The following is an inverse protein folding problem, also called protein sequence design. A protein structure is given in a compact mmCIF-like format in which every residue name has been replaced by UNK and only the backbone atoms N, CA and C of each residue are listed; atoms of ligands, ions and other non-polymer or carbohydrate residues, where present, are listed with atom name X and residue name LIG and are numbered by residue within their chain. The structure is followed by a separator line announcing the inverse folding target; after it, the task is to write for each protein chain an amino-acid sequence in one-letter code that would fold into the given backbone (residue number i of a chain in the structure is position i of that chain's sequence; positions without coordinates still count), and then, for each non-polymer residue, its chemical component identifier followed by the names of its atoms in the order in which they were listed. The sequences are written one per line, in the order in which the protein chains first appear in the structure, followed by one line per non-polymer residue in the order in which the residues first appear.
data_IF_350896603593
#
_entry.id   IF_350896603593
#
_cell.length_a   1.000
_cell.length_b   1.000
_cell.length_c   1.000
_cell.angle_alpha   90.00
_cell.angle_beta   90.00
_cell.angle_gamma   90.00
#
_symmetry.space_group_name_H-M   'P 1'
#
loop_
_entity.id
_entity.type
_entity.pdbx_description
1 polymer ?
#
# COMPACT_ATOMS: atom_id res chain seq x y z
N UNK A 1 -22.49 5.29 -24.18
CA UNK A 1 -21.51 4.84 -24.38
C UNK A 1 -20.51 5.83 -24.62
N UNK A 2 -19.46 6.04 -24.00
CA UNK A 2 -18.42 6.97 -24.09
C UNK A 2 -17.15 7.16 -25.53
N UNK A 3 -17.43 7.87 -25.69
CA UNK A 3 -16.37 8.32 -27.06
C UNK A 3 -15.44 9.52 -26.87
N UNK A 4 -14.34 9.27 -27.51
CA UNK A 4 -13.44 10.60 -27.33
C UNK A 4 -12.81 10.34 -28.38
N UNK A 5 -12.25 11.27 -28.97
CA UNK A 5 -11.36 11.56 -29.90
C UNK A 5 -10.31 12.16 -29.79
N UNK A 6 -8.93 11.28 -30.84
CA UNK A 6 -7.58 11.85 -29.97
C UNK A 6 -7.05 12.86 -30.46
N UNK A 7 -6.26 13.54 -29.32
CA UNK A 7 -5.67 15.31 -29.55
C UNK A 7 -5.03 15.36 -31.19
N UNK A 8 -4.67 14.43 -31.63
CA UNK A 8 -4.46 14.34 -33.03
C UNK A 8 -5.22 14.96 -34.16
N UNK A 9 -6.63 14.49 -33.99
CA UNK A 9 -7.69 14.03 -34.46
C UNK A 9 -8.25 13.40 -35.47
N UNK A 10 -6.93 12.32 -35.52
CA UNK A 10 -6.96 10.92 -36.85
C UNK A 10 -7.54 10.48 -36.70
N UNK A 11 -8.13 9.98 -35.16
CA UNK A 11 -8.45 8.58 -34.54
C UNK A 11 -9.74 8.87 -33.22
N UNK A 12 -10.47 8.12 -32.93
CA UNK A 12 -11.41 7.82 -32.05
C UNK A 12 -11.88 6.62 -31.55
N UNK A 13 -11.82 6.57 -30.36
CA UNK A 13 -12.47 5.46 -29.24
C UNK A 13 -13.89 5.49 -29.01
N UNK A 14 -14.65 4.27 -28.99
CA UNK A 14 -15.47 3.91 -28.79
C UNK A 14 -15.69 2.91 -27.57
N UNK A 15 -15.87 3.06 -26.04
CA UNK A 15 -16.14 2.14 -25.11
C UNK A 15 -17.59 1.44 -24.96
N UNK A 16 -17.56 0.41 -25.87
CA UNK A 16 -18.90 -0.14 -25.69
C UNK A 16 -19.10 -1.11 -24.24
N UNK A 17 -21.02 -0.98 -23.74
CA UNK A 17 -21.08 -2.04 -22.63
C UNK A 17 -20.85 -3.35 -22.97
N UNK A 18 -19.97 -4.18 -23.85
CA UNK A 18 -20.05 -5.26 -24.41
C UNK A 18 -18.62 -5.89 -23.71
N UNK A 19 -18.21 -4.32 -23.26
CA UNK A 19 -16.40 -4.33 -22.45
C UNK A 19 -15.07 -4.61 -23.68
N UNK A 20 -16.04 -4.23 -24.79
CA UNK A 20 -14.91 -4.06 -25.61
C UNK A 20 -14.46 -2.26 -26.05
N UNK A 21 -13.48 -1.97 -26.04
CA UNK A 21 -12.53 -0.85 -26.49
C UNK A 21 -12.75 -0.74 -27.91
N UNK A 22 -13.08 0.07 -28.92
CA UNK A 22 -12.84 -0.07 -30.10
C UNK A 22 -12.28 1.58 -30.89
N UNK A 23 -11.45 1.15 -31.74
CA UNK A 23 -10.72 2.29 -31.68
C UNK A 23 -10.31 2.19 -33.39
N UNK A 24 -11.42 3.73 -34.01
CA UNK A 24 -11.34 4.24 -35.94
C UNK A 24 -10.69 5.01 -35.81
N UNK A 25 -10.34 5.38 -37.35
CA UNK A 25 -9.74 6.16 -37.89
C UNK A 25 -10.86 7.13 -38.04
N UNK A 26 -10.78 8.07 -37.75
CA UNK A 26 -11.50 9.52 -37.64
C UNK A 26 -12.23 9.66 -39.22
N UNK A 27 -11.44 9.79 -40.33
CA UNK A 27 -11.38 10.18 -41.39
C UNK A 27 -12.38 9.39 -42.04
N UNK A 28 -11.80 7.83 -41.74
CA UNK A 28 -12.65 7.18 -42.81
C UNK A 28 -13.61 6.19 -41.95
N UNK A 29 -13.80 6.52 -40.61
CA UNK A 29 -14.80 5.05 -39.97
C UNK A 29 -14.45 4.09 -39.96
N UNK A 30 -13.75 3.33 -40.64
CA UNK A 30 -13.01 2.04 -40.01
C UNK A 30 -12.24 1.80 -39.01
N UNK A 31 -12.78 0.43 -39.06
CA UNK A 31 -11.93 -0.24 -37.91
C UNK A 31 -10.88 -0.19 -37.25
N UNK A 32 -10.00 0.27 -36.79
CA UNK A 32 -8.29 0.36 -36.98
C UNK A 32 -7.90 -1.02 -35.80
N UNK A 33 -8.48 -1.37 -34.73
CA UNK A 33 -8.01 -1.81 -33.58
C UNK A 33 -9.74 -2.09 -32.39
N UNK A 34 -9.52 -3.13 -31.95
CA UNK A 34 -10.48 -4.01 -30.67
C UNK A 34 -9.58 -4.46 -29.60
N UNK A 35 -10.12 -3.86 -27.99
CA UNK A 35 -9.43 -4.42 -27.22
C UNK A 35 -10.62 -4.96 -26.65
N UNK A 36 -10.39 -6.04 -26.29
CA UNK A 36 -11.32 -7.36 -25.72
C UNK A 36 -10.62 -7.20 -24.29
N UNK A 37 -11.66 -6.50 -23.67
CA UNK A 37 -11.97 -6.81 -21.90
C UNK A 37 -12.74 -7.51 -21.26
N UNK A 38 -13.26 -8.93 -22.00
CA UNK A 38 -14.10 -9.89 -21.44
C UNK A 38 -13.72 -10.61 -20.47
N UNK A 39 -14.68 -11.05 -19.81
CA UNK A 39 -13.89 -11.67 -17.95
C UNK A 39 -13.31 -12.91 -19.01
N UNK A 40 -13.74 -13.71 -19.73
CA UNK A 40 -12.77 -14.61 -20.08
C UNK A 40 -11.06 -14.52 -20.72
N UNK A 41 -11.09 -12.78 -21.55
CA UNK A 41 -9.67 -12.86 -21.25
C UNK A 41 -8.85 -12.52 -20.30
N UNK A 42 -9.80 -11.54 -19.53
CA UNK A 42 -9.33 -11.47 -18.17
C UNK A 42 -8.68 -12.34 -16.73
N UNK A 43 -9.31 -14.14 -17.41
CA UNK A 43 -8.86 -14.89 -16.89
C UNK A 43 -8.19 -15.50 -17.50
N UNK A 44 -7.89 -15.62 -18.78
CA UNK A 44 -7.11 -16.36 -19.43
C UNK A 44 -5.48 -15.46 -19.40
N UNK A 45 -5.25 -14.20 -19.80
CA UNK A 45 -4.55 -13.31 -18.94
C UNK A 45 -4.09 -13.44 -17.50
N UNK A 46 -4.62 -13.56 -16.66
CA UNK A 46 -4.57 -14.48 -15.20
C UNK A 46 -3.60 -15.44 -15.16
N UNK A 47 -4.19 -16.18 -16.02
CA UNK A 47 -3.38 -18.01 -16.19
C UNK A 47 -1.94 -17.84 -17.05
N UNK A 48 -2.10 -16.97 -17.36
CA UNK A 48 -1.11 -16.21 -18.75
C UNK A 48 -0.04 -16.40 -17.83
N UNK A 49 1.51 -16.57 -18.33
CA UNK A 49 3.16 -16.21 -17.85
C UNK A 49 3.65 -15.16 -17.97
N UNK A 50 2.55 -13.98 -18.33
CA UNK A 50 3.18 -12.80 -18.63
C UNK A 50 2.75 -12.02 -16.80
N UNK A 51 3.87 -11.56 -16.23
CA UNK A 51 3.86 -11.04 -14.95
C UNK A 51 2.73 -9.85 -14.78
N UNK A 52 3.09 -9.28 -15.88
CA UNK A 52 2.24 -7.44 -16.04
C UNK A 52 0.50 -7.84 -15.81
N UNK A 53 0.14 -9.20 -16.11
CA UNK A 53 -1.16 -9.00 -15.91
C UNK A 53 -1.63 -10.05 -14.76
N UNK A 54 -0.18 -11.03 -14.23
CA UNK A 54 -0.93 -11.66 -12.96
C UNK A 54 -0.97 -10.18 -11.49
N UNK A 55 -2.15 -10.94 -10.79
CA UNK A 55 -2.55 -10.39 -10.01
C UNK A 55 -2.43 -11.71 -8.80
N UNK A 56 -2.48 -11.53 -7.13
CA UNK A 56 -2.50 -12.76 -6.19
C UNK A 56 -4.30 -13.29 -6.24
N UNK A 57 -4.35 -14.50 -5.77
CA UNK A 57 -5.42 -15.29 -6.51
C UNK A 57 -6.68 -14.62 -5.98
N UNK A 58 -6.33 -14.07 -4.10
CA UNK A 58 -6.97 -13.61 -3.38
C UNK A 58 -7.65 -12.22 -4.09
N UNK A 59 -6.98 -11.45 -4.25
CA UNK A 59 -7.18 -10.20 -5.15
C UNK A 59 -7.67 -10.38 -6.46
N UNK A 60 -7.31 -10.99 -7.25
CA UNK A 60 -8.15 -11.25 -8.53
C UNK A 60 -9.32 -12.10 -8.07
N UNK A 61 -9.86 -13.00 -6.99
CA UNK A 61 -11.19 -13.45 -6.77
C UNK A 61 -12.61 -11.96 -6.27
N UNK A 62 -11.54 -11.36 -5.58
CA UNK A 62 -12.37 -10.13 -5.43
C UNK A 62 -12.68 -8.86 -6.54
N UNK A 63 -11.94 -8.74 -7.03
CA UNK A 63 -12.32 -7.70 -8.26
C UNK A 63 -13.03 -8.87 -9.16
N UNK A 64 -12.89 -10.15 -9.16
CA UNK A 64 -14.27 -10.93 -10.18
C UNK A 64 -15.53 -10.56 -9.90
N UNK A 65 -15.61 -10.70 -8.33
CA UNK A 65 -16.97 -10.21 -7.38
C UNK A 65 -17.37 -8.57 -7.82
N UNK A 66 -16.52 -7.86 -7.33
CA UNK A 66 -16.71 -6.35 -7.44
C UNK A 66 -17.06 -6.50 -9.48
N UNK A 67 -16.79 -7.01 -10.01
CA UNK A 67 -16.99 -6.88 -11.50
C UNK A 67 -18.35 -7.44 -11.97
N UNK A 68 -18.50 -8.32 -11.13
CA UNK A 68 -19.97 -9.10 -11.71
C UNK A 68 -21.41 -8.19 -10.74
N UNK A 69 -20.44 -7.43 -9.83
CA UNK A 69 -21.79 -6.54 -8.53
C UNK A 69 -21.76 -5.43 -9.86
N UNK A 70 -20.76 -4.78 -10.40
CA UNK A 70 -20.95 -3.77 -11.64
C UNK A 70 -22.03 -3.82 -12.12
N UNK A 71 -21.52 -5.43 -13.18
CA UNK A 71 -22.44 -5.51 -14.58
C UNK A 71 -24.41 -5.76 -13.81
N UNK A 72 -24.34 -6.11 -12.62
CA UNK A 72 -25.66 -6.26 -12.07
C UNK A 72 -26.13 -4.43 -11.84
N UNK A 73 -25.26 -3.26 -11.58
CA UNK A 73 -25.70 -2.22 -11.15
C UNK A 73 -26.35 -1.47 -12.73
N UNK A 74 -27.11 -1.33 -12.94
CA UNK A 74 -27.41 -0.45 -14.07
C UNK A 74 -27.53 1.19 -14.53
N UNK A 75 -27.30 1.58 -13.19
CA UNK A 75 -27.11 2.60 -12.51
C UNK A 75 -25.62 3.19 -12.99
N UNK A 76 -24.99 2.18 -12.76
CA UNK A 76 -23.08 2.76 -13.04
C UNK A 76 -22.71 3.26 -14.22
N UNK A 77 -21.69 4.25 -14.03
CA UNK A 77 -21.17 4.78 -15.15
C UNK A 77 -20.66 3.73 -15.82
N UNK A 78 -20.09 3.93 -17.10
CA UNK A 78 -19.95 2.89 -17.94
C UNK A 78 -18.59 3.90 -17.79
N UNK A 79 -17.25 2.63 -17.61
CA UNK A 79 -15.89 3.13 -18.76
C UNK A 79 -15.52 3.99 -19.19
N UNK A 80 -14.54 5.03 -19.44
CA UNK A 80 -14.30 5.56 -20.54
C UNK A 80 -12.68 5.29 -20.68
N UNK A 81 -12.42 5.63 -22.13
CA UNK A 81 -10.86 5.37 -22.51
C UNK A 81 -10.16 6.92 -22.47
N UNK A 82 -9.19 7.28 -22.53
CA UNK A 82 -8.38 8.44 -22.92
C UNK A 82 -7.51 8.32 -23.54
N UNK A 83 -7.11 9.01 -24.75
CA UNK A 83 -5.83 9.22 -25.29
C UNK A 83 -4.74 9.88 -24.52
N UNK A 84 -3.73 10.18 -25.03
CA UNK A 84 -2.03 11.00 -24.47
C UNK A 84 -2.58 12.08 -25.27
N UNK A 85 -1.34 13.31 -24.67
CA UNK A 85 -1.24 13.97 -25.57
C UNK A 85 -0.58 13.56 -27.20
N UNK A 86 0.12 12.63 -27.47
CA UNK A 86 0.85 11.82 -28.29
C UNK A 86 -0.34 11.52 -29.14
N UNK A 87 -1.28 11.08 -28.79
CA UNK A 87 -2.29 10.05 -29.56
C UNK A 87 -1.48 8.77 -29.76
N UNK A 88 -0.44 8.27 -29.34
CA UNK A 88 0.26 7.01 -29.07
C UNK A 88 -0.05 6.30 -28.15
N UNK A 89 -0.86 6.17 -26.96
CA UNK A 89 -1.12 5.86 -26.05
C UNK A 89 -2.67 6.18 -25.82
N UNK A 90 -3.01 4.96 -25.30
CA UNK A 90 -4.70 4.60 -25.18
C UNK A 90 -4.90 4.19 -23.84
N UNK A 91 -5.44 4.99 -22.86
CA UNK A 91 -5.05 4.73 -21.38
C UNK A 91 -6.86 4.36 -21.22
N UNK A 92 -7.46 2.91 -20.16
CA UNK A 92 -8.86 2.85 -20.17
C UNK A 92 -8.55 2.03 -18.63
N UNK A 93 -9.79 1.96 -18.18
CA UNK A 93 -9.87 1.00 -16.48
C UNK A 93 -10.42 -0.26 -16.72
N UNK A 94 -9.84 -1.24 -16.47
CA UNK A 94 -10.31 -3.07 -16.54
C UNK A 94 -10.37 -3.40 -15.47
N UNK A 95 -10.46 -4.46 -15.21
CA UNK A 95 -10.93 -5.84 -14.00
C UNK A 95 -8.93 -5.26 -13.37
N UNK A 96 -8.06 -5.61 -14.31
CA UNK A 96 -6.62 -5.54 -13.82
C UNK A 96 -6.46 -4.59 -12.72
N UNK A 97 -6.94 -3.59 -13.59
CA UNK A 97 -6.44 -2.07 -13.11
C UNK A 97 -6.70 -1.17 -13.89
N UNK A 98 -6.02 0.33 -14.52
CA UNK A 98 -5.92 0.86 -15.48
C UNK A 98 -5.10 0.73 -16.76
N UNK A 99 -4.87 0.12 -17.90
CA UNK A 99 -4.09 -0.13 -18.88
C UNK A 99 -4.11 0.88 -19.82
N UNK A 100 -2.88 0.88 -19.79
CA UNK A 100 -1.91 1.96 -20.93
C UNK A 100 -1.24 1.07 -21.87
N UNK A 101 -2.00 1.45 -22.92
CA UNK A 101 -1.73 0.85 -23.94
C UNK A 101 -1.30 1.64 -25.24
N UNK A 102 0.19 0.87 -25.83
CA UNK A 102 0.48 1.81 -27.20
C UNK A 102 0.07 1.39 -28.17
N UNK A 103 -0.56 2.16 -28.96
CA UNK A 103 -1.80 2.13 -30.26
C UNK A 103 -0.51 1.74 -31.51
N UNK A 104 0.72 1.91 -31.31
CA UNK A 104 1.56 1.73 -32.26
C UNK A 104 2.26 -0.03 -32.08
N UNK A 105 2.72 -0.16 -31.39
CA UNK A 105 2.94 -1.69 -30.51
C UNK A 105 2.27 -2.66 -30.72
N UNK A 106 0.81 -2.04 -30.14
CA UNK A 106 -0.21 -2.81 -29.45
C UNK A 106 0.23 -3.66 -28.18
N UNK A 107 0.92 -3.16 -27.48
CA UNK A 107 1.21 -3.83 -26.27
C UNK A 107 0.96 -2.90 -25.31
N UNK A 108 0.54 -3.53 -23.95
CA UNK A 108 0.43 -2.81 -22.72
C UNK A 108 1.70 -2.68 -22.32
N UNK A 109 1.78 -1.05 -21.92
CA UNK A 109 2.93 -0.74 -21.70
C UNK A 109 3.15 -0.86 -19.83
N UNK A 110 2.22 -0.52 -19.47
CA UNK A 110 1.78 -0.63 -18.02
C UNK A 110 0.44 -0.59 -17.33
N UNK A 111 0.09 -1.13 -16.04
CA UNK A 111 -0.87 -1.35 -15.60
C UNK A 111 -1.12 -0.09 -14.61
N UNK A 112 -1.53 0.48 -13.68
CA UNK A 112 -1.40 1.31 -12.95
C UNK A 112 -2.73 0.48 -11.59
N UNK A 113 -3.24 0.87 -10.93
CA UNK A 113 -3.93 0.71 -10.00
C UNK A 113 -3.76 -0.95 -9.19
N UNK A 114 -2.66 -1.32 -9.23
CA UNK A 114 -2.92 -3.14 -8.83
C UNK A 114 -2.76 -2.99 -7.71
N UNK A 115 -1.83 -2.33 -6.56
CA UNK A 115 -2.36 -2.11 -5.47
C UNK A 115 -3.77 -2.30 -4.46
N UNK A 116 -4.30 -1.58 -5.17
CA UNK A 116 -6.16 -1.24 -4.85
C UNK A 116 -6.49 -2.31 -5.02
N UNK A 117 -6.63 -3.11 -4.32
CA UNK A 117 -7.00 -5.30 -4.28
C UNK A 117 -8.46 -5.09 -4.72
N UNK A 118 -9.29 -3.78 -3.66
CA UNK A 118 -10.62 -3.69 -4.09
C UNK A 118 -11.98 -3.18 -4.77
N UNK A 119 -10.72 -2.44 -5.98
CA UNK A 119 -11.34 -1.07 -6.48
C UNK A 119 -11.43 -1.25 -7.92
N UNK A 120 -12.57 -1.25 -8.35
CA UNK A 120 -13.01 -1.32 -10.48
C UNK A 120 -13.05 0.22 -10.74
N UNK A 121 -12.27 1.04 -11.24
CA UNK A 121 -11.65 2.01 -11.65
C UNK A 121 -12.69 2.12 -12.99
N UNK A 122 -13.43 3.10 -12.77
CA UNK A 122 -14.05 3.56 -13.74
C UNK A 122 -13.98 4.87 -15.03
N UNK A 123 -14.37 5.96 -14.23
CA UNK A 123 -13.83 7.17 -15.08
C UNK A 123 -12.73 7.69 -14.86
N UNK A 124 -11.99 7.84 -16.08
CA UNK A 124 -10.56 8.57 -16.18
C UNK A 124 -10.27 9.96 -16.53
N UNK A 125 -10.07 10.33 -16.13
CA UNK A 125 -9.30 12.01 -16.62
C UNK A 125 -8.01 12.12 -16.41
N UNK A 126 -7.08 12.63 -17.53
CA UNK A 126 -5.70 12.83 -17.38
C UNK A 126 -5.14 14.40 -18.20
N UNK A 127 -5.00 14.84 -17.12
CA UNK A 127 -3.61 15.68 -17.18
C UNK A 127 -2.31 15.66 -17.23
N UNK A 128 -1.58 16.29 -18.53
CA UNK A 128 -0.49 16.35 -18.48
C UNK A 128 0.09 17.65 -18.51
N UNK A 129 -0.38 18.45 -17.56
CA UNK A 129 0.73 20.09 -17.50
C UNK A 129 -0.17 20.94 -18.58
N UNK A 130 0.02 22.09 -18.13
CA UNK A 130 -0.39 23.40 -18.51
C UNK A 130 0.66 24.08 -19.21
N UNK A 131 0.15 24.08 -20.65
CA UNK A 131 1.20 24.66 -21.54
C UNK A 131 0.75 26.12 -21.77
N UNK A 132 -0.18 26.61 -21.20
CA UNK A 132 -0.27 28.56 -21.17
C UNK A 132 1.14 29.22 -20.88
N UNK A 133 2.27 28.63 -20.48
CA UNK A 133 3.24 29.53 -19.91
C UNK A 133 4.14 29.78 -20.69
N UNK A 134 3.95 29.43 -21.94
CA UNK A 134 5.10 29.45 -23.04
C UNK A 134 4.97 31.35 -22.97
N UNK A 135 5.33 32.06 -22.52
CA UNK A 135 5.95 33.55 -22.75
C UNK A 135 7.66 33.54 -22.57
N UNK A 136 7.65 33.46 -24.29
CA UNK A 136 9.25 32.60 -24.35
C UNK A 136 9.63 34.51 -23.37
N UNK A 137 11.18 33.89 -21.92
CA UNK A 137 11.41 34.94 -21.80
C UNK A 137 12.82 34.87 -23.10
N UNK A 138 13.06 35.45 -23.68
CA UNK A 138 14.55 35.81 -24.41
C UNK A 138 15.14 36.18 -23.24
N UNK A 139 16.07 34.80 -23.07
CA UNK A 139 17.49 35.73 -22.56
C UNK A 139 18.41 36.42 -23.41
N UNK A 140 18.72 37.52 -23.15
CA UNK A 140 20.16 38.19 -24.32
C UNK A 140 20.93 37.28 -23.57
N UNK A 141 21.93 36.98 -24.89
CA UNK A 141 23.12 35.87 -25.17
C UNK A 141 24.26 36.84 -24.30
N UNK A 142 24.75 36.72 -23.08
CA UNK A 142 25.68 36.83 -22.29
C UNK A 142 25.65 37.10 -20.67
N UNK A 143 25.25 35.93 -20.50
CA UNK A 143 25.93 35.03 -18.87
C UNK A 143 25.91 33.56 -19.03
N UNK A 144 27.04 32.73 -19.69
CA UNK A 144 27.83 32.14 -19.28
C UNK A 144 27.67 31.64 -17.73
N UNK A 145 27.72 30.72 -17.09
CA UNK A 145 27.54 30.73 -16.21
C UNK A 145 26.64 30.86 -15.32
N UNK A 146 25.48 30.28 -15.26
CA UNK A 146 24.38 29.96 -14.12
C UNK A 146 23.52 28.33 -14.44
N UNK A 147 23.57 27.78 -13.15
CA UNK A 147 23.12 26.65 -13.03
C UNK A 147 21.71 26.28 -13.84
N UNK A 148 22.02 25.23 -14.33
CA UNK A 148 20.28 24.78 -14.96
C UNK A 148 19.67 24.30 -14.22
N UNK A 149 18.53 25.43 -13.79
CA UNK A 149 17.41 25.29 -13.20
C UNK A 149 16.63 24.58 -14.09
N UNK A 150 16.38 23.32 -14.13
CA UNK A 150 15.25 22.35 -14.32
C UNK A 150 14.34 22.77 -13.91
N UNK A 151 13.42 23.06 -15.01
CA UNK A 151 12.32 23.22 -15.14
C UNK A 151 11.29 22.74 -14.16
N UNK A 152 10.25 23.13 -13.36
CA UNK A 152 9.91 21.48 -12.66
C UNK A 152 8.70 20.83 -13.66
N UNK A 153 9.64 19.62 -13.62
CA UNK A 153 8.93 18.76 -14.76
C UNK A 153 7.34 18.28 -14.95
N UNK A 154 6.35 18.99 -15.64
CA UNK A 154 5.34 19.06 -14.88
C UNK A 154 4.49 17.54 -14.87
N UNK A 155 4.16 16.98 -13.47
CA UNK A 155 4.26 15.33 -13.64
C UNK A 155 2.81 14.77 -13.89
N UNK A 156 2.34 14.02 -14.58
CA UNK A 156 1.57 14.22 -15.68
C UNK A 156 0.49 13.11 -14.40
N UNK A 157 -0.49 13.35 -14.49
CA UNK A 157 -1.57 12.89 -12.89
C UNK A 157 -2.58 12.31 -13.72
N UNK A 158 -2.82 10.61 -13.80
CA UNK A 158 -4.23 10.32 -13.84
C UNK A 158 -5.03 10.13 -12.77
N UNK A 159 -6.25 11.17 -13.23
CA UNK A 159 -7.12 10.80 -12.22
C UNK A 159 -8.52 9.83 -12.50
N UNK A 160 -8.66 9.14 -11.64
CA UNK A 160 -10.37 8.82 -11.62
C UNK A 160 -11.25 8.33 -10.50
N UNK A 161 -12.19 7.89 -10.65
CA UNK A 161 -13.05 7.18 -9.74
C UNK A 161 -13.36 6.18 -9.54
N UNK A 162 -13.67 5.28 -8.45
CA UNK A 162 -13.97 3.78 -8.25
C UNK A 162 -15.65 3.72 -8.26
N UNK A 163 -15.96 2.12 -8.54
CA UNK A 163 -17.43 2.02 -8.61
C UNK A 163 -17.59 1.86 -6.75
N UNK A 164 -18.69 2.12 -6.73
CA UNK A 164 -18.89 2.54 -5.06
C UNK A 164 -18.05 2.88 -4.19
N UNK A 165 -17.27 3.80 -4.58
CA UNK A 165 -16.09 4.57 -3.33
C UNK A 165 -16.56 5.92 -3.81
N UNK A 166 -16.59 6.64 -2.76
CA UNK A 166 -16.38 8.22 -2.32
C UNK A 166 -14.68 8.95 -2.30
N UNK A 167 -14.22 8.72 -3.17
CA UNK A 167 -12.62 8.62 -3.60
C UNK A 167 -12.55 9.12 -4.90
N UNK A 168 -11.79 9.98 -4.82
CA UNK A 168 -10.56 10.23 -6.39
C UNK A 168 -9.27 9.65 -6.04
N UNK A 169 -8.87 9.32 -7.05
CA UNK A 169 -7.57 8.40 -6.97
C UNK A 169 -6.62 9.14 -7.92
N UNK A 170 -5.39 9.35 -7.70
CA UNK A 170 -4.46 10.46 -8.01
C UNK A 170 -3.45 9.08 -8.78
N UNK A 171 -2.84 9.03 -9.63
CA UNK A 171 -1.78 8.39 -10.19
C UNK A 171 -1.02 9.12 -10.74
N UNK A 172 0.25 9.85 -10.10
CA UNK A 172 1.26 10.30 -10.66
C UNK A 172 2.58 9.25 -11.71
N UNK A 173 3.73 10.18 -12.00
CA UNK A 173 4.85 8.77 -12.68
C UNK A 173 5.66 8.21 -11.44
N UNK A 174 5.11 8.88 -9.93
CA UNK A 174 5.70 8.12 -9.17
C UNK A 174 5.06 7.12 -8.55
N UNK A 175 5.46 6.05 -8.40
CA UNK A 175 4.29 4.44 -7.94
C UNK A 175 4.45 5.27 -6.15
N UNK A 176 3.80 4.44 -5.42
CA UNK A 176 3.79 4.85 -3.98
C UNK A 176 4.62 3.80 -3.33
N UNK A 177 5.39 2.87 -4.18
CA UNK A 177 6.75 2.10 -3.69
C UNK A 177 7.71 2.54 -3.75
N UNK A 178 7.87 3.93 -4.32
CA UNK A 178 9.08 4.70 -3.99
C UNK A 178 9.79 5.22 -2.64
N UNK A 179 10.57 4.89 -1.80
CA UNK A 179 10.92 4.87 -0.53
C UNK A 179 10.59 6.31 0.31
N UNK A 180 10.64 7.08 -0.19
CA UNK A 180 10.74 8.62 0.13
C UNK A 180 9.34 9.30 0.27
N UNK A 181 7.94 8.42 0.03
CA UNK A 181 7.08 9.55 0.00
C UNK A 181 5.58 8.77 0.41
N UNK A 182 6.54 7.39 1.37
CA UNK A 182 5.55 6.80 2.34
C UNK A 182 4.85 7.11 3.77
N UNK A 183 5.66 8.30 4.17
CA UNK A 183 5.72 9.56 5.26
C UNK A 183 3.91 10.82 5.04
N UNK A 184 3.53 10.63 4.08
CA UNK A 184 2.43 11.77 3.67
C UNK A 184 1.35 10.54 3.26
N UNK A 185 0.41 10.79 4.58
CA UNK A 185 -0.64 9.86 4.29
C UNK A 185 -1.41 9.35 2.89
N UNK A 186 -1.73 8.59 2.14
CA UNK A 186 -1.98 8.15 1.41
C UNK A 186 -3.41 8.30 0.58
N UNK A 187 -4.65 9.16 2.13
CA UNK A 187 -6.01 9.19 2.00
C UNK A 187 -6.06 10.07 2.06
N UNK A 188 -6.40 11.48 1.28
CA UNK A 188 -7.21 12.95 1.81
C UNK A 188 -8.63 12.24 0.69
N UNK A 189 -9.34 12.73 2.68
CA UNK A 189 -10.91 12.75 2.26
C UNK A 189 -11.72 13.56 1.71
N UNK A 190 -11.93 13.34 0.60
CA UNK A 190 -12.27 14.77 -0.32
C UNK A 190 -13.82 15.04 0.15
N UNK A 191 -14.72 13.51 0.46
CA UNK A 191 -15.81 14.24 1.38
C UNK A 191 -16.02 13.70 2.34
N UNK A 192 -17.23 13.64 3.21
CA UNK A 192 -17.87 12.47 4.50
C UNK A 192 -18.06 11.32 3.62
N UNK A 193 -17.50 9.98 4.26
CA UNK A 193 -17.87 8.80 3.34
C UNK A 193 -19.88 8.83 3.46
N UNK A 194 -20.56 8.61 2.67
CA UNK A 194 -21.61 8.30 3.05
C UNK A 194 -22.28 7.03 4.52
N UNK A 195 -23.23 6.90 4.86
CA UNK A 195 -23.32 5.75 6.67
C UNK A 195 -23.11 4.54 6.04
N UNK A 196 -23.30 3.58 5.36
CA UNK A 196 -23.49 2.78 4.92
C UNK A 196 -21.53 2.41 4.29
N UNK A 197 -20.66 3.07 3.57
CA UNK A 197 -19.69 3.39 3.95
C UNK A 197 -18.87 3.74 5.33
N UNK A 198 -19.63 4.49 5.93
CA UNK A 198 -19.06 4.88 7.27
C UNK A 198 -19.31 3.74 8.07
N UNK A 199 -20.12 2.71 7.89
CA UNK A 199 -20.48 1.56 8.62
C UNK A 199 -19.49 0.43 8.43
N UNK A 200 -18.79 0.64 7.17
CA UNK A 200 -18.20 -0.71 5.94
C UNK A 200 -16.63 -0.30 6.93
N UNK A 201 -16.41 1.06 6.95
CA UNK A 201 -15.55 1.84 7.72
C UNK A 201 -14.97 1.74 8.77
N UNK A 202 -16.48 1.62 9.29
CA UNK A 202 -16.49 1.24 11.03
C UNK A 202 -16.41 -0.28 11.40
N UNK A 203 -16.53 -1.02 10.53
CA UNK A 203 -16.47 -2.14 10.29
C UNK A 203 -14.47 -2.46 10.20
N UNK A 204 -14.08 -2.42 8.66
CA UNK A 204 -12.59 -1.83 9.02
C UNK A 204 -12.18 -1.25 9.72
N UNK A 205 -12.53 -0.20 10.24
CA UNK A 205 -12.39 0.90 11.85
C UNK A 205 -13.14 0.45 12.95
N UNK A 206 -13.65 -0.29 13.15
CA UNK A 206 -13.46 -0.86 14.70
C UNK A 206 -12.46 -1.59 14.33
N UNK A 207 -11.78 -1.74 13.80
CA UNK A 207 -10.26 -2.59 13.61
C UNK A 207 -9.37 -1.46 13.58
N UNK A 208 -9.76 -0.25 13.78
CA UNK A 208 -8.50 1.45 13.76
C UNK A 208 -8.77 2.04 15.30
N UNK A 209 -10.50 1.81 14.90
CA UNK A 209 -11.15 2.48 16.64
C UNK A 209 -10.59 1.73 17.73
N UNK A 210 -10.53 0.46 17.98
CA UNK A 210 -9.76 -0.17 18.86
C UNK A 210 -8.26 -0.12 18.62
N UNK A 211 -7.72 0.24 17.84
CA UNK A 211 -5.99 0.45 17.68
C UNK A 211 -5.44 1.23 18.51
N UNK A 212 -5.11 0.71 20.25
CA UNK A 212 -3.96 1.46 20.74
C UNK A 212 -2.55 2.35 20.05
N UNK A 213 -2.64 2.88 20.09
CA UNK A 213 -1.09 4.01 19.31
C UNK A 213 -0.24 3.46 20.63
N UNK A 214 0.97 3.36 19.91
CA UNK A 214 1.93 3.45 21.31
C UNK A 214 3.24 4.17 20.48
N UNK A 215 3.92 4.68 21.44
CA UNK A 215 5.06 5.27 21.17
C UNK A 215 6.19 4.91 22.19
N UNK A 216 7.54 4.11 20.81
CA UNK A 216 8.22 3.50 22.06
C UNK A 216 9.43 4.03 21.51
N UNK A 217 10.44 4.76 22.44
CA UNK A 217 11.31 5.66 22.44
C UNK A 217 12.65 5.01 22.76
N UNK A 218 13.51 4.55 21.63
CA UNK A 218 14.54 4.39 21.60
C UNK A 218 15.63 4.98 21.56
N UNK A 219 17.27 4.47 22.05
CA UNK A 219 18.02 4.97 21.46
C UNK A 219 18.80 5.43 20.10
N UNK A 220 17.75 5.03 19.23
CA UNK A 220 18.14 5.63 17.88
C UNK A 220 16.93 6.08 17.32
N UNK A 221 16.26 6.89 18.25
CA UNK A 221 15.17 7.28 17.63
C UNK A 221 13.49 6.58 18.19
N UNK A 222 12.79 7.48 17.26
CA UNK A 222 10.71 6.88 18.24
C UNK A 222 10.49 6.07 17.18
N UNK A 223 9.77 4.79 17.38
CA UNK A 223 9.28 3.92 16.73
C UNK A 223 7.52 4.38 17.24
N UNK A 224 6.79 4.44 16.08
CA UNK A 224 5.04 4.07 16.74
C UNK A 224 4.81 3.46 16.18
N UNK A 225 4.26 2.49 16.89
CA UNK A 225 3.28 1.18 16.34
C UNK A 225 1.59 1.62 16.42
N UNK A 226 0.90 0.49 16.27
CA UNK A 226 -0.63 0.61 16.40
C UNK A 226 -0.71 -1.20 16.57
N UNK A 227 -1.74 -1.01 17.61
CA UNK A 227 -1.79 -2.10 18.00
C UNK A 227 -3.02 -2.95 17.91
N UNK A 228 -3.90 -4.05 18.02
CA UNK A 228 -4.84 -4.65 17.29
C UNK A 228 -5.97 -5.60 18.52
N UNK A 229 -6.08 -4.88 19.30
CA UNK A 229 -6.59 -5.31 20.55
C UNK A 229 -8.55 -5.85 20.32
N UNK A 230 -8.58 -5.50 19.13
CA UNK A 230 -9.90 -6.75 18.78
C UNK A 230 -9.57 -7.93 18.40
N UNK A 231 -8.38 -8.13 17.83
CA UNK A 231 -7.93 -9.36 17.27
C UNK A 231 -7.07 -9.90 18.31
N UNK A 232 -6.17 -9.64 19.16
CA UNK A 232 -5.35 -9.75 20.15
C UNK A 232 -5.55 -9.14 21.61
N UNK A 233 -6.72 -9.24 21.96
CA UNK A 233 -6.97 -8.56 23.33
C UNK A 233 -6.19 -8.71 24.56
N UNK A 234 -5.59 -10.24 24.52
CA UNK A 234 -4.39 -10.75 25.52
C UNK A 234 -3.46 -10.28 25.36
N UNK A 235 -3.02 -10.09 24.31
CA UNK A 235 -1.69 -9.90 23.86
C UNK A 235 -1.67 -8.45 24.15
N UNK A 236 -2.66 -7.11 23.59
CA UNK A 236 -2.56 -5.95 23.24
C UNK A 236 -2.70 -5.61 24.86
N UNK A 237 -3.63 -6.28 26.03
CA UNK A 237 -3.81 -6.11 27.22
C UNK A 237 -2.00 -6.25 28.20
N UNK A 238 -1.54 -7.48 27.92
CA UNK A 238 -0.50 -7.78 28.14
C UNK A 238 0.77 -6.57 27.71
N UNK A 239 0.92 -5.83 26.53
CA UNK A 239 1.67 -5.47 26.18
C UNK A 239 1.62 -3.58 26.81
N UNK A 240 0.49 -3.28 26.74
CA UNK A 240 0.40 -1.76 27.11
C UNK A 240 0.03 -1.64 28.75
N UNK A 241 -0.48 -2.82 29.40
CA UNK A 241 0.09 -2.87 31.01
C UNK A 241 1.66 -3.00 31.25
N UNK A 242 2.43 -3.62 30.77
CA UNK A 242 3.44 -3.24 30.84
C UNK A 242 4.46 -2.33 30.31
N UNK A 243 4.05 -1.50 29.44
CA UNK A 243 4.01 0.18 29.45
C UNK A 243 3.55 0.50 30.44
N UNK A 244 2.65 0.83 30.48
CA UNK A 244 2.02 1.61 31.85
C UNK A 244 2.67 1.52 33.01
N UNK A 245 3.38 0.30 33.10
CA UNK A 245 4.35 -0.16 34.22
C UNK A 245 5.34 0.19 34.23
N UNK A 246 6.14 0.91 32.98
CA UNK A 246 7.53 1.12 32.89
C UNK A 246 8.11 -0.24 32.76
N UNK A 247 7.81 -1.71 32.73
CA UNK A 247 8.30 -2.76 32.25
C UNK A 247 9.44 -2.66 31.06
N UNK A 248 9.24 -2.19 30.08
CA UNK A 248 9.83 -2.31 29.07
C UNK A 248 10.94 -0.80 28.54
N UNK A 249 11.53 -0.23 30.12
CA UNK A 249 12.43 0.86 30.23
C UNK A 249 13.62 0.37 30.23
N UNK A 250 14.49 1.23 29.78
CA UNK A 250 15.72 0.65 29.46
C UNK A 250 16.06 -0.95 29.16
N UNK A 251 15.27 -1.50 28.94
CA UNK A 251 15.13 -3.16 27.81
C UNK A 251 15.86 -2.82 26.77
N UNK A 252 16.96 -4.02 26.55
CA UNK A 252 17.89 -4.06 25.24
C UNK A 252 17.24 -5.03 24.39
N UNK A 253 17.63 -4.33 23.11
CA UNK A 253 17.14 -5.69 22.14
C UNK A 253 18.59 -6.43 22.01
N UNK A 254 18.16 -7.70 22.72
CA UNK A 254 19.13 -8.85 22.94
C UNK A 254 19.45 -9.38 21.95
N UNK A 255 18.61 -9.52 20.66
CA UNK A 255 18.53 -10.14 19.62
C UNK A 255 18.65 -9.23 17.89
N UNK A 256 18.96 -9.25 17.47
CA UNK A 256 18.90 -8.35 15.52
C UNK A 256 19.75 -9.54 14.39
N UNK A 257 18.50 -9.58 13.46
CA UNK A 257 18.82 -10.42 12.42
C UNK A 257 18.61 -9.66 11.75
N UNK A 258 19.76 -9.25 10.94
CA UNK A 258 19.84 -8.47 9.57
C UNK A 258 19.10 -9.39 8.40
N UNK A 259 18.24 -8.57 7.67
CA UNK A 259 17.24 -9.26 6.92
C UNK A 259 15.79 -10.60 7.17
N UNK A 260 15.39 -10.17 8.93
CA UNK A 260 14.61 -10.49 9.24
C UNK A 260 13.88 -10.22 10.40
N UNK A 261 14.22 -9.65 11.63
CA UNK A 261 13.59 -9.30 12.97
C UNK A 261 15.00 -8.55 13.95
N UNK A 262 14.28 -7.65 14.95
CA UNK A 262 14.70 -7.06 15.86
C UNK A 262 13.74 -7.36 16.94
N UNK A 263 14.55 -8.57 17.77
CA UNK A 263 13.95 -8.77 19.39
C UNK A 263 14.49 -8.28 20.31
N UNK A 264 13.08 -7.73 21.12
CA UNK A 264 13.72 -7.28 22.67
C UNK A 264 12.45 -7.60 23.72
N UNK A 265 12.29 -7.11 25.18
CA UNK A 265 11.34 -7.25 26.00
C UNK A 265 11.45 -8.31 27.22
N UNK A 266 12.95 -8.68 27.27
CA UNK A 266 13.42 -9.56 28.38
C UNK A 266 13.96 -8.39 29.22
N UNK A 267 13.68 -8.43 30.70
CA UNK A 267 14.52 -7.54 31.39
C UNK A 267 16.08 -8.88 31.89
N UNK A 268 15.94 -9.36 31.74
CA UNK A 268 17.56 -10.40 31.79
C UNK A 268 18.75 -9.82 30.18
N UNK A 269 18.23 -9.68 29.60
CA UNK A 269 19.03 -8.91 28.56
C UNK A 269 19.59 -10.74 27.83
N UNK A 270 18.96 -11.54 28.21
CA UNK A 270 19.90 -13.04 27.53
C UNK A 270 18.92 -13.64 26.35
N UNK A 271 17.80 -13.40 26.41
CA UNK A 271 16.35 -14.06 25.58
C UNK A 271 15.78 -14.91 26.10
N UNK A 272 16.30 -15.28 27.69
CA UNK A 272 15.42 -16.81 28.70
C UNK A 272 14.93 -15.72 29.55
N UNK A 273 14.30 -14.67 29.70
CA UNK A 273 13.28 -14.43 30.97
C UNK A 273 12.34 -13.45 30.36
N UNK A 274 11.55 -12.70 31.13
CA UNK A 274 10.34 -12.07 30.85
C UNK A 274 9.12 -13.23 31.43
N UNK A 275 8.25 -12.36 31.40
CA UNK A 275 6.89 -12.62 32.40
C UNK A 275 5.53 -12.25 31.72
N UNK A 276 4.57 -12.52 31.82
CA UNK A 276 3.15 -11.78 31.40
C UNK A 276 3.02 -11.31 32.37
N UNK A 277 2.01 -10.23 32.16
CA UNK A 277 1.20 -9.19 33.33
C UNK A 277 0.51 -10.33 34.52
N UNK A 278 0.17 -11.68 34.06
CA UNK A 278 -0.72 -12.50 34.57
C UNK A 278 0.46 -13.41 35.72
N UNK A 279 1.81 -13.31 35.38
CA UNK A 279 3.08 -13.97 36.51
C UNK A 279 3.28 -15.63 35.95
N UNK A 280 2.08 -15.93 34.24
CA UNK A 280 2.48 -17.54 34.11
C UNK A 280 2.96 -16.69 32.20
N UNK A 281 3.25 -17.96 31.17
CA UNK A 281 2.46 -17.77 29.84
C UNK A 281 1.08 -18.05 30.02
N UNK A 282 1.16 -17.17 28.61
CA UNK A 282 -0.57 -17.17 28.07
C UNK A 282 -0.72 -17.51 26.21
N UNK A 283 -1.69 -17.56 25.85
CA UNK A 283 -2.27 -18.62 25.45
C UNK A 283 -1.64 -17.65 23.51
N UNK A 284 -1.73 -18.14 22.78
CA UNK A 284 -1.94 -17.41 20.98
C UNK A 284 -3.08 -17.12 20.87
N UNK A 285 -2.75 -15.72 19.60
CA UNK A 285 -4.14 -15.23 19.16
C UNK A 285 -3.56 -15.21 18.02
N UNK A 286 -4.36 -16.10 17.26
CA UNK A 286 -3.92 -16.13 15.50
C UNK A 286 -5.43 -15.91 15.16
N UNK A 287 -5.06 -14.43 14.43
CA UNK A 287 -6.36 -13.81 13.23
C UNK A 287 -6.25 -13.95 12.03
N UNK A 288 -7.35 -14.04 10.73
CA UNK A 288 -6.89 -14.16 9.67
C UNK A 288 -6.40 -13.13 8.74
N UNK A 289 -6.77 -11.98 9.24
CA UNK A 289 -6.61 -11.01 8.40
C UNK A 289 -4.89 -10.60 9.37
N UNK A 290 -4.22 -11.09 10.25
CA UNK A 290 -3.75 -10.92 10.42
C UNK A 290 -2.00 -11.21 10.17
N UNK A 291 -0.84 -11.54 9.32
CA UNK A 291 -0.14 -11.94 9.13
C UNK A 291 1.27 -11.30 8.63
N UNK A 292 2.22 -12.02 8.72
CA UNK A 292 3.59 -11.45 8.44
C UNK A 292 4.07 -11.31 7.17
N UNK A 293 3.15 -10.73 6.35
CA UNK A 293 3.11 -10.51 4.89
C UNK A 293 3.99 -9.56 4.31
N UNK A 294 4.24 -8.47 5.33
CA UNK A 294 4.90 -7.18 4.82
C UNK A 294 6.34 -6.88 6.22
N UNK A 295 7.31 -6.21 5.84
CA UNK A 295 7.88 -6.01 7.30
C UNK A 295 7.34 -4.80 8.02
N UNK A 296 7.88 -4.64 9.05
CA UNK A 296 7.73 -4.23 10.58
C UNK A 296 6.16 -4.07 10.84
N UNK A 297 6.08 -5.88 11.09
CA UNK A 297 5.19 -6.43 12.01
C UNK A 297 5.75 -6.57 13.35
N UNK A 298 4.70 -6.43 14.00
CA UNK A 298 4.91 -6.55 16.03
C UNK A 298 4.50 -7.73 16.01
N UNK A 299 5.00 -8.74 16.51
CA UNK A 299 4.61 -9.89 17.34
C UNK A 299 5.47 -10.82 18.16
N UNK A 300 4.63 -11.81 19.16
CA UNK A 300 4.42 -12.19 20.25
C UNK A 300 6.08 -12.94 19.85
N UNK A 301 7.45 -13.16 20.60
CA UNK A 301 8.31 -14.19 20.94
C UNK A 301 7.78 -15.22 21.61
N UNK A 302 7.97 -16.38 21.56
CA UNK A 302 7.49 -17.74 22.46
C UNK A 302 8.55 -18.64 21.86
N UNK A 303 8.43 -19.87 22.95
CA UNK A 303 9.17 -21.16 22.97
C UNK A 303 8.54 -22.03 22.70
N UNK A 304 7.36 -21.93 22.08
CA UNK A 304 6.48 -22.68 21.22
C UNK A 304 4.96 -22.64 21.47
N UNK A 305 4.42 -23.28 20.85
CA UNK A 305 2.55 -23.00 20.93
C UNK A 305 2.26 -22.51 23.09
N UNK A 306 1.50 -21.20 22.82
CA UNK A 306 0.84 -20.80 23.90
C UNK A 306 1.96 -20.44 24.86
N UNK A 307 2.95 -20.50 25.16
CA UNK A 307 4.26 -19.97 25.73
C UNK A 307 4.84 -18.27 25.67
N UNK A 308 3.19 -17.36 25.33
CA UNK A 308 3.18 -15.72 25.02
C UNK A 308 4.03 -15.56 26.57
N UNK A 309 5.01 -14.70 26.64
CA UNK A 309 5.75 -13.85 28.10
C UNK A 309 5.75 -12.33 28.12
N UNK A 310 6.59 -11.59 27.94
CA UNK A 310 6.76 -10.20 27.35
C UNK A 310 7.64 -10.32 26.48
N UNK A 311 8.35 -11.05 25.90
CA UNK A 311 9.20 -10.87 24.46
C UNK A 311 8.34 -10.35 23.29
N UNK A 312 8.97 -9.79 22.49
CA UNK A 312 8.10 -9.32 21.29
C UNK A 312 9.26 -8.84 20.29
N UNK A 313 9.02 -8.91 18.87
CA UNK A 313 9.92 -9.21 17.64
C UNK A 313 9.02 -7.66 16.83
N UNK A 314 10.02 -7.09 15.99
CA UNK A 314 9.60 -6.62 14.83
C UNK A 314 10.23 -6.91 13.57
N UNK A 315 9.01 -7.21 12.49
CA UNK A 315 10.00 -7.89 11.31
C UNK A 315 10.96 -6.68 10.22
N UNK A 316 11.83 -6.97 9.87
CA UNK A 316 12.40 -5.83 9.12
C UNK A 316 12.26 -6.44 7.25
N UNK A 317 11.39 -7.85 7.40
CA UNK A 317 10.95 -8.28 5.82
C UNK A 317 9.90 -8.69 6.04
N UNK A 318 9.27 -9.48 4.93
CA UNK A 318 8.15 -10.43 5.13
C UNK A 318 8.48 -11.46 5.76
N UNK A 319 8.10 -12.42 6.49
CA UNK A 319 8.00 -13.81 6.97
C UNK A 319 7.24 -14.68 7.29
N UNK A 320 6.03 -15.08 5.96
CA UNK A 320 5.52 -15.68 6.43
C UNK A 320 5.02 -17.08 6.76
N UNK A 321 6.27 -17.86 7.21
CA UNK A 321 6.87 -18.84 8.03
C UNK A 321 6.48 -18.96 9.28
N UNK A 322 6.79 -17.69 10.01
CA UNK A 322 6.26 -17.27 11.51
C UNK A 322 4.44 -17.18 11.31
N UNK A 323 3.74 -17.02 10.21
CA UNK A 323 2.22 -17.19 10.44
C UNK A 323 1.99 -18.88 11.13
N UNK A 324 0.75 -18.38 11.80
CA UNK A 324 0.18 -18.95 13.23
C UNK A 324 1.52 -19.96 13.80
N UNK A 325 2.43 -19.40 13.94
CA UNK A 325 3.36 -19.60 15.13
C UNK A 325 3.63 -18.55 16.36
N UNK A 326 3.62 -17.22 15.81
CA UNK A 326 3.30 -16.36 16.67
C UNK A 326 2.85 -15.06 16.64
N UNK A 327 1.96 -14.87 17.30
CA UNK A 327 0.72 -13.37 17.85
C UNK A 327 1.58 -12.43 17.26
N UNK A 328 0.59 -11.66 16.32
CA UNK A 328 0.79 -10.44 15.45
C UNK A 328 -0.22 -9.64 16.13
N UNK A 329 0.34 -8.90 16.72
CA UNK A 329 -0.24 -7.98 18.00
C UNK A 329 -0.56 -6.33 17.32
N UNK A 330 0.37 -6.12 16.58
CA UNK A 330 0.32 -4.81 16.06
C UNK A 330 1.53 -4.12 14.76
N UNK A 331 1.66 -3.02 14.61
CA UNK A 331 2.72 -2.85 13.32
C UNK A 331 3.06 -1.17 13.22
N UNK A 332 4.53 -1.05 12.67
CA UNK A 332 5.33 0.17 13.20
C UNK A 332 4.40 0.94 11.98
N UNK A 333 3.63 2.41 11.80
CA UNK A 333 3.31 3.01 11.45
C UNK A 333 4.12 4.61 11.41
N UNK A 334 5.12 4.42 12.04
CA UNK A 334 6.32 5.75 11.58
C UNK A 334 7.51 5.26 12.43
N UNK A 335 8.77 5.81 11.86
CA UNK A 335 10.04 5.26 12.59
C UNK A 335 10.65 4.09 12.10
N UNK A 336 10.20 3.53 11.16
CA UNK A 336 10.41 2.54 10.07
C UNK A 336 12.14 2.40 9.68
N UNK A 337 12.56 3.27 9.45
CA UNK A 337 14.04 4.04 9.48
C UNK A 337 15.26 4.08 10.25
N UNK A 338 14.17 3.85 11.89
CA UNK A 338 14.59 3.72 13.21
C UNK A 338 14.86 2.10 13.53
N UNK A 339 13.54 1.22 13.14
CA UNK A 339 13.70 -0.05 13.02
C UNK A 339 15.03 -0.58 12.04
N UNK A 340 14.90 -0.18 10.85
CA UNK A 340 15.99 -0.67 10.19
C UNK A 340 17.50 -0.17 10.27
N UNK A 341 17.65 0.94 11.34
CA UNK A 341 18.85 1.66 11.93
C UNK A 341 19.42 0.67 13.06
N UNK A 342 18.19 -0.13 13.43
CA UNK A 342 18.74 -1.44 14.70
C UNK A 342 19.33 -2.13 13.76
N UNK A 343 18.13 -2.75 13.26
CA UNK A 343 18.76 -3.77 12.38
C UNK A 343 19.89 -4.04 11.50
N UNK A 344 20.66 -2.57 11.10
CA UNK A 344 21.88 -2.36 10.52
C UNK A 344 23.35 -2.29 11.80
N UNK A 345 22.76 -2.64 12.98
CA UNK A 345 23.54 -2.36 13.80
C UNK A 345 24.84 -3.65 13.89
N UNK A 346 26.13 -3.60 14.20
CA UNK A 346 26.94 -4.85 14.26
C UNK A 346 26.33 -5.43 15.43
N UNK A 347 26.38 -7.00 15.14
CA UNK A 347 25.82 -7.75 15.98
C UNK A 347 26.93 -8.86 16.21
N UNK A 348 27.44 -9.95 17.23
CA UNK A 348 28.50 -10.80 17.66
C UNK A 348 27.87 -12.02 16.86
N UNK A 349 28.11 -13.53 16.94
CA UNK A 349 27.97 -14.55 16.85
C UNK A 349 27.07 -15.29 17.14
N UNK A 350 26.10 -14.53 18.66
CA UNK A 350 24.79 -14.90 18.87
C UNK A 350 23.25 -13.78 18.69
N UNK A 351 24.17 -13.05 17.66
CA UNK A 351 22.89 -12.03 16.96
C UNK A 351 22.98 -11.00 17.95
N UNK A 352 23.42 -10.29 19.15
CA UNK A 352 23.95 -9.48 19.68
C UNK A 352 24.52 -8.33 19.81
N UNK A 353 24.04 -6.96 19.29
CA UNK A 353 24.53 -5.86 18.88
C UNK A 353 25.38 -5.55 20.12
N UNK A 354 26.82 -5.32 19.70
CA UNK A 354 27.84 -5.15 20.66
C UNK A 354 27.27 -3.70 21.42
N UNK A 355 27.23 -2.66 20.43
CA UNK A 355 26.83 -1.50 21.20
C UNK A 355 25.16 -1.98 21.52
N UNK A 356 24.68 -1.69 23.37
CA UNK A 356 23.04 -1.77 23.60
C UNK A 356 22.13 -0.73 22.53
N UNK A 357 21.67 -1.39 22.03
CA UNK A 357 20.52 -0.48 21.63
C UNK A 357 19.04 -0.45 22.64
N UNK A 358 18.46 0.20 23.23
CA UNK A 358 17.41 0.04 24.10
C UNK A 358 16.31 1.01 24.12
N UNK A 359 15.05 0.20 24.73
CA UNK A 359 13.77 0.82 25.21
C UNK A 359 14.36 1.67 25.94
N UNK A 360 14.31 3.52 25.82
CA UNK A 360 13.93 4.11 26.88
C UNK A 360 13.11 4.44 27.50
N UNK A 361 11.74 4.63 27.30
CA UNK A 361 10.71 4.13 27.52
C UNK A 361 9.28 4.13 26.60
N UNK A 362 8.15 3.59 27.05
CA UNK A 362 6.80 3.74 26.16
C UNK A 362 5.63 4.12 26.67
N UNK A 363 5.25 5.62 25.37
CA UNK A 363 3.96 6.54 25.77
C UNK A 363 2.82 6.03 25.30
N UNK A 364 1.85 6.02 25.69
CA UNK A 364 0.46 5.61 25.67
C UNK A 364 0.19 7.30 24.97
N UNK A 365 -0.13 7.81 23.94
CA UNK A 365 -0.49 8.94 23.84
C UNK A 365 -1.96 9.01 24.43
N UNK A 366 -2.74 9.88 25.09
CA UNK A 366 -3.90 9.92 25.45
C UNK A 366 -4.56 10.58 23.83
N UNK A 367 -5.91 9.88 23.94
CA UNK A 367 -6.88 9.92 22.59
C UNK A 367 -7.58 11.30 22.62
#
# INVERSE_FOLDING_TARGET
TPIQVSPDGKQFSITSPDRRIRVFWFRTGKLRRVYDESLEVAQDLQRSDAPLYRLEAIDFGRRMAVEKEFEKTETAPQPNAVFDESSNFLIYATLLGIKVVNLHTNKVARILGKVENNDRFLRIALYQGDRSNKKVRKIPTAAANANESKEPLTDPTLLCCAFKKHRIYLFSRREPEEPEDATKGRDVFNEKPPADELLAVSELGKAAASSLRQIMHTTMGDVHMRLYPEECPKTVENFTTHCRNGYYDNLIFHRVIKGFMIQTGDPLGDGTGGQSIWGREFEDEFHKSLRHDRPFTVSMANAGPNTNGSQFFITTVATPWLDSKHTVFGRVIKGMDVVQGIEKVKTDKGDRPYQDVKILSVTIPKN
#
